data_IF_122681063985
#
_entry.id   IF_122681063985
#
_cell.length_a   1.000
_cell.length_b   1.000
_cell.length_c   1.000
_cell.angle_alpha   90.00
_cell.angle_beta   90.00
_cell.angle_gamma   90.00
#
_symmetry.space_group_name_H-M   'P 1'
#
loop_
_entity.id
_entity.type
_entity.pdbx_description
1 polymer ?
#
# COMPACT_ATOMS: atom_id res chain seq x y z
N UNK A 1 17.30 10.36 5.46
CA UNK A 1 15.67 10.88 5.97
C UNK A 1 14.73 10.89 6.27
N UNK A 2 13.68 10.78 5.23
CA UNK A 2 12.43 10.53 4.85
C UNK A 2 12.23 8.91 5.23
N UNK A 3 13.36 7.71 3.98
CA UNK A 3 13.47 6.75 4.68
C UNK A 3 13.06 6.05 5.55
N UNK A 4 13.65 6.77 7.07
CA UNK A 4 13.61 6.12 8.05
C UNK A 4 12.73 6.30 9.13
N UNK A 5 11.90 8.28 8.47
CA UNK A 5 10.63 8.17 9.00
C UNK A 5 9.52 7.46 8.61
N UNK A 6 9.87 6.96 7.26
CA UNK A 6 8.67 6.14 6.61
C UNK A 6 8.88 4.50 6.80
N UNK A 7 9.69 4.32 7.52
CA UNK A 7 10.14 2.80 8.15
C UNK A 7 9.34 2.94 9.13
N UNK A 8 9.70 3.68 10.05
CA UNK A 8 8.99 4.09 11.56
C UNK A 8 7.45 3.84 11.68
N UNK A 9 6.71 4.89 10.39
CA UNK A 9 5.11 4.99 10.43
C UNK A 9 5.01 3.48 9.80
N UNK A 10 5.70 2.80 8.66
CA UNK A 10 5.29 1.90 8.81
C UNK A 10 4.96 1.05 9.79
N UNK A 11 5.96 0.57 10.75
CA UNK A 11 5.78 -0.52 11.82
C UNK A 11 5.11 -0.04 12.96
N UNK A 12 4.49 1.03 13.09
CA UNK A 12 3.84 1.69 13.84
C UNK A 12 2.16 1.83 13.16
N UNK A 13 1.80 0.98 12.24
CA UNK A 13 0.56 0.79 11.81
C UNK A 13 0.17 2.58 11.24
N UNK A 14 1.30 3.35 11.09
CA UNK A 14 0.63 4.86 10.80
C UNK A 14 -0.17 4.86 9.06
N UNK A 15 0.82 4.28 8.50
CA UNK A 15 0.07 4.13 7.10
C UNK A 15 -1.57 3.51 6.85
N UNK A 16 -1.77 2.34 8.18
CA UNK A 16 -2.49 1.51 7.41
C UNK A 16 -3.92 2.59 8.20
N UNK A 17 -3.46 2.73 9.36
CA UNK A 17 -4.67 3.52 9.85
C UNK A 17 -4.84 5.18 9.47
N UNK A 18 -3.94 5.71 8.17
CA UNK A 18 -4.17 6.63 7.43
C UNK A 18 -5.25 6.00 6.34
N UNK A 19 -4.83 4.75 5.63
CA UNK A 19 -5.57 4.13 4.34
C UNK A 19 -6.97 4.06 5.10
N UNK A 20 -6.79 3.31 6.51
CA UNK A 20 -8.73 2.91 6.94
C UNK A 20 -9.63 4.31 6.75
N UNK A 21 -8.74 5.58 7.20
CA UNK A 21 -9.44 6.81 7.28
C UNK A 21 -9.94 7.11 5.97
N UNK A 22 -9.39 7.43 5.01
CA UNK A 22 -9.83 7.61 3.51
C UNK A 22 -10.83 6.65 3.13
N UNK A 23 -10.72 5.43 3.32
CA UNK A 23 -12.00 4.17 3.01
C UNK A 23 -12.94 4.49 3.46
N UNK A 24 -12.57 5.19 4.99
CA UNK A 24 -14.33 5.73 5.60
C UNK A 24 -14.74 6.71 4.41
N UNK A 25 -14.47 7.45 3.83
CA UNK A 25 -15.21 8.98 3.14
C UNK A 25 -16.01 8.22 2.27
N UNK A 26 -17.02 8.92 1.90
CA UNK A 26 -17.82 8.80 0.67
C UNK A 26 -16.99 9.17 -0.72
N UNK A 27 -17.51 8.40 -1.63
CA UNK A 27 -16.97 8.98 -2.85
C UNK A 27 -18.03 8.65 -3.84
N UNK A 28 -17.68 9.71 -5.36
CA UNK A 28 -18.54 9.44 -6.36
C UNK A 28 -18.95 8.24 -7.07
N UNK A 29 -20.40 7.84 -6.97
CA UNK A 29 -20.60 6.56 -7.34
C UNK A 29 -19.84 5.63 -8.51
N UNK A 30 -19.41 6.78 -9.54
CA UNK A 30 -18.38 6.17 -10.70
C UNK A 30 -17.34 6.35 -9.91
N UNK A 31 -16.89 5.74 -9.06
CA UNK A 31 -15.35 5.41 -8.50
C UNK A 31 -15.52 4.29 -7.82
N UNK A 32 -16.79 3.62 -7.96
CA UNK A 32 -17.22 2.90 -6.79
C UNK A 32 -16.18 1.82 -6.87
N UNK A 33 -15.96 1.26 -8.35
CA UNK A 33 -15.30 -0.01 -8.23
C UNK A 33 -13.61 0.06 -8.43
N UNK A 34 -13.12 1.49 -8.34
CA UNK A 34 -11.61 1.49 -7.83
C UNK A 34 -11.48 1.36 -6.45
N UNK A 35 -12.70 2.01 -5.89
CA UNK A 35 -12.40 1.69 -4.65
C UNK A 35 -12.60 0.10 -4.12
N UNK A 36 -13.16 -0.46 -4.67
CA UNK A 36 -13.52 -2.10 -4.09
C UNK A 36 -12.43 -2.35 -4.21
N UNK A 37 -11.52 -1.85 -5.41
CA UNK A 37 -9.84 -2.43 -6.16
C UNK A 37 -8.70 -2.04 -4.71
N UNK A 38 -9.14 -0.77 -4.43
CA UNK A 38 -8.17 0.00 -3.38
C UNK A 38 -8.24 -1.29 -2.16
N UNK A 39 -9.64 -1.36 -1.42
CA UNK A 39 -10.01 -2.09 -0.36
C UNK A 39 -8.74 -3.25 -0.62
N UNK A 40 -9.03 -3.69 -2.08
CA UNK A 40 -8.00 -5.64 -2.02
C UNK A 40 -6.85 -5.08 -1.87
N UNK A 41 -5.98 -4.41 -2.48
CA UNK A 41 -4.97 -3.56 -2.11
C UNK A 41 -4.72 -3.40 -1.05
N UNK A 42 -5.06 -2.77 0.00
CA UNK A 42 -5.30 -2.66 1.33
C UNK A 42 -5.21 -3.90 2.13
N UNK A 43 -6.59 -4.89 2.01
CA UNK A 43 -5.87 -6.25 2.09
C UNK A 43 -4.45 -6.88 2.11
N UNK A 44 -4.16 -6.79 1.07
CA UNK A 44 -2.80 -7.56 0.35
C UNK A 44 -1.30 -6.50 1.46
N UNK A 45 -1.83 -5.52 1.55
CA UNK A 45 -0.67 -4.44 2.51
C UNK A 45 -0.55 -4.79 3.45
N UNK A 46 -1.59 -4.98 4.63
CA UNK A 46 -2.07 -5.32 5.73
C UNK A 46 -1.24 -6.71 5.80
N UNK A 47 -1.64 -7.59 5.08
CA UNK A 47 -1.47 -9.19 5.39
C UNK A 47 0.37 -8.77 5.20
N UNK A 48 1.20 -8.26 3.98
CA UNK A 48 2.11 -8.39 4.05
C UNK A 48 3.32 -7.69 5.13
N UNK A 49 2.73 -6.24 5.49
CA UNK A 49 2.86 -5.69 6.68
C UNK A 49 2.88 -6.69 8.15
N UNK A 50 1.64 -7.63 8.39
CA UNK A 50 1.80 -8.72 9.85
C UNK A 50 2.69 -9.63 9.11
N UNK A 51 2.86 -9.88 8.16
CA UNK A 51 3.71 -11.04 7.97
C UNK A 51 5.17 -10.50 8.59
N UNK A 52 5.61 -9.57 8.13
CA UNK A 52 6.79 -8.77 8.42
C UNK A 52 7.14 -8.49 9.57
N UNK A 53 6.04 -7.79 10.29
CA UNK A 53 6.29 -7.35 11.89
C UNK A 53 6.13 -8.48 12.66
N UNK A 54 5.45 -9.24 12.48
CA UNK A 54 4.92 -10.90 12.91
C UNK A 54 6.32 -11.29 13.48
N UNK A 55 7.40 -11.36 12.08
CA UNK A 55 8.68 -12.09 12.48
C UNK A 55 9.44 -11.52 13.73
N UNK A 56 9.43 -10.36 13.99
CA UNK A 56 10.49 -9.71 15.05
C UNK A 56 11.73 -9.46 14.42
N UNK A 57 12.46 -9.89 13.53
CA UNK A 57 13.48 -9.78 12.85
C UNK A 57 13.90 -8.24 12.33
N UNK A 58 14.64 -7.61 13.21
CA UNK A 58 14.42 -6.22 12.35
C UNK A 58 15.60 -6.14 11.23
N UNK A 59 16.47 -6.73 11.03
CA UNK A 59 16.77 -7.14 9.74
C UNK A 59 15.71 -7.35 8.66
N UNK A 60 15.07 -8.20 8.61
CA UNK A 60 14.06 -8.43 7.95
C UNK A 60 12.97 -7.74 7.51
N UNK A 61 12.40 -6.40 8.34
CA UNK A 61 11.66 -5.80 8.52
C UNK A 61 12.12 -4.81 7.63
N UNK A 62 13.65 -4.20 7.87
CA UNK A 62 14.18 -3.29 7.01
C UNK A 62 14.57 -3.40 5.62
N UNK A 63 14.56 -5.21 5.42
CA UNK A 63 14.89 -5.16 4.07
C UNK A 63 13.38 -4.91 3.18
N UNK A 64 12.47 -5.58 3.53
CA UNK A 64 10.98 -5.20 3.47
C UNK A 64 10.19 -3.93 3.26
N UNK A 65 10.74 -3.05 4.35
CA UNK A 65 10.30 -2.10 4.61
C UNK A 65 10.00 -0.89 3.26
N UNK A 66 10.61 -0.71 2.49
CA UNK A 66 10.96 0.50 1.44
C UNK A 66 10.07 -0.27 0.44
N UNK A 67 9.03 -1.29 0.40
CA UNK A 67 8.23 -2.51 -0.31
C UNK A 67 6.70 -2.01 0.35
N UNK A 68 7.10 -2.18 1.85
CA UNK A 68 5.79 -1.63 2.61
C UNK A 68 5.61 -0.44 2.21
N UNK A 69 6.23 0.63 2.21
CA UNK A 69 6.20 1.94 1.92
C UNK A 69 5.26 2.34 0.59
N UNK A 70 6.07 1.74 -0.52
CA UNK A 70 5.26 1.92 -1.90
C UNK A 70 3.92 1.12 -2.26
N UNK A 71 3.56 0.16 -1.22
CA UNK A 71 2.32 -0.45 -1.21
C UNK A 71 1.32 0.62 -0.90
N UNK A 72 1.69 1.31 0.68
CA UNK A 72 1.00 2.08 1.11
C UNK A 72 0.47 3.31 0.26
N UNK A 73 1.74 3.63 -0.08
CA UNK A 73 2.06 5.28 -1.13
C UNK A 73 1.15 4.91 -2.86
N UNK A 74 1.01 3.85 -2.96
CA UNK A 74 -0.10 3.60 -3.84
C UNK A 74 -1.22 3.15 -3.81
N UNK A 75 -1.81 2.77 -2.59
CA UNK A 75 -3.21 2.77 -1.91
C UNK A 75 -3.54 4.42 -1.35
N UNK A 76 -2.87 4.92 -1.14
CA UNK A 76 -2.89 6.00 -0.11
C UNK A 76 -3.25 7.65 -1.54
N UNK A 77 -2.21 7.52 -2.51
CA UNK A 77 -2.32 8.28 -3.95
C UNK A 77 -3.70 7.31 -4.84
N UNK A 78 -4.33 6.32 -5.10
CA UNK A 78 -5.23 6.07 -5.20
C UNK A 78 -6.36 6.46 -4.83
N UNK A 79 -6.72 6.39 -3.42
CA UNK A 79 -7.60 7.49 -2.31
C UNK A 79 -7.37 8.73 -2.63
N UNK A 80 -6.65 9.54 -2.97
CA UNK A 80 -6.54 10.96 -3.01
C UNK A 80 -6.87 11.10 -4.72
N UNK A 81 -7.35 10.28 -5.57
CA UNK A 81 -7.42 10.46 -7.19
C UNK A 81 -8.97 9.92 -7.18
N UNK A 82 -9.43 9.22 -6.25
CA UNK A 82 -10.96 9.08 -6.05
C UNK A 82 -11.33 10.43 -5.99
N UNK A 83 -10.85 11.06 -4.16
CA UNK A 83 -11.23 12.41 -4.22
C UNK A 83 -11.48 13.88 -5.25
N UNK A 84 -10.46 13.39 -6.16
CA UNK A 84 -10.41 14.49 -7.08
C UNK A 84 -11.48 13.83 -8.07
N UNK A 85 -11.53 13.28 -8.13
CA UNK A 85 -13.01 12.33 -9.18
C UNK A 85 -13.89 12.82 -8.43
N UNK A 86 -14.30 12.46 -7.27
CA UNK A 86 -15.31 13.03 -6.44
C UNK A 86 -15.60 14.79 -6.33
N UNK A 87 -14.66 15.51 -6.60
CA UNK A 87 -15.18 17.08 -6.70
C UNK A 87 -15.01 17.29 -8.53
N UNK A 88 -14.71 16.83 -9.39
CA UNK A 88 -14.26 17.20 -10.57
C UNK A 88 -14.37 15.68 -11.37
N UNK A 89 -15.12 15.39 -11.73
CA UNK A 89 -14.87 13.78 -13.34
C UNK A 89 -13.93 13.76 -13.92
N UNK A 90 -13.27 14.95 -14.56
CA UNK A 90 -12.65 14.87 -15.20
C UNK A 90 -11.35 14.02 -15.30
N UNK A 91 -11.32 13.67 -13.67
CA UNK A 91 -10.06 12.97 -13.37
C UNK A 91 -10.22 11.76 -13.25
N UNK A 92 -11.78 11.22 -13.94
CA UNK A 92 -11.79 9.74 -13.68
C UNK A 92 -10.24 8.90 -14.42
N UNK A 93 -10.75 9.17 -15.70
CA UNK A 93 -9.07 8.89 -16.24
C UNK A 93 -7.70 8.52 -15.90
N UNK A 94 -7.50 9.46 -15.26
CA UNK A 94 -5.94 9.77 -14.12
C UNK A 94 -6.15 8.38 -13.29
N UNK A 95 -7.13 8.40 -12.44
CA UNK A 95 -7.72 7.46 -11.14
C UNK A 95 -7.74 6.33 -12.02
N UNK A 96 -8.62 5.71 -12.76
CA UNK A 96 -8.38 4.59 -14.12
C UNK A 96 -7.42 4.07 -14.16
N UNK A 97 -6.19 4.83 -14.41
CA UNK A 97 -4.76 4.55 -15.13
C UNK A 97 -3.99 4.68 -13.54
N UNK A 98 -4.30 5.26 -12.99
CA UNK A 98 -3.14 5.26 -11.74
C UNK A 98 -3.64 3.90 -10.84
N UNK A 99 -4.56 3.72 -10.69
CA UNK A 99 -4.78 2.43 -9.94
C UNK A 99 -4.74 1.31 -10.84
N UNK A 100 -5.03 1.13 -12.14
CA UNK A 100 -4.18 0.32 -12.66
C UNK A 100 -2.73 -0.21 -12.38
N UNK A 101 -2.10 0.76 -12.47
CA UNK A 101 -0.59 1.17 -12.37
C UNK A 101 -0.43 0.26 -10.94
N UNK A 102 -0.78 0.82 -10.46
CA UNK A 102 -0.82 0.86 -8.28
C UNK A 102 -1.00 -0.13 -8.17
N UNK A 103 -2.34 -1.12 -8.88
CA UNK A 103 -2.85 -2.73 -8.36
C UNK A 103 -1.62 -3.50 -8.37
N UNK A 104 -0.94 -3.29 -9.20
CA UNK A 104 0.51 -4.39 -10.52
C UNK A 104 1.33 -4.35 -9.44
N UNK A 105 1.42 -3.04 -9.02
CA UNK A 105 2.69 -2.70 -8.21
C UNK A 105 2.43 -3.43 -6.74
N UNK A 106 1.35 -3.12 -6.20
CA UNK A 106 1.43 -3.39 -4.61
C UNK A 106 0.94 -5.24 -4.81
N UNK A 107 0.92 -5.81 -5.90
CA UNK A 107 0.48 -7.03 -6.37
C UNK A 107 2.05 -7.48 -6.50
N UNK A 108 2.65 -7.12 -7.65
CA UNK A 108 3.88 -7.46 -7.13
C UNK A 108 4.57 -7.11 -5.96
N UNK A 109 4.74 -6.27 -5.13
CA UNK A 109 5.33 -6.43 -3.82
C UNK A 109 4.94 -7.02 -2.56
N UNK A 110 3.79 -7.43 -2.83
CA UNK A 110 2.99 -8.39 -2.12
C UNK A 110 3.49 -9.73 -2.04
N UNK A 111 3.71 -10.74 -3.48
CA UNK A 111 4.23 -11.48 -3.87
C UNK A 111 5.40 -11.76 -3.48
N UNK A 112 6.52 -10.61 -3.82
CA UNK A 112 7.77 -10.58 -3.26
C UNK A 112 7.95 -11.01 -1.58
N UNK A 113 7.25 -10.34 -1.11
CA UNK A 113 7.18 -10.06 0.61
C UNK A 113 6.47 -11.53 0.80
N UNK A 114 5.66 -11.82 0.93
CA UNK A 114 4.76 -13.21 0.88
C UNK A 114 5.70 -14.74 1.09
N UNK A 115 6.39 -14.55 -0.61
CA UNK A 115 7.05 -15.76 -1.15
C UNK A 115 8.70 -15.39 -0.24
N UNK A 116 8.89 -14.40 -0.01
CA UNK A 116 10.68 -14.26 0.57
C UNK A 116 10.62 -14.83 2.22
N UNK A 117 11.31 -15.47 2.64
CA UNK A 117 11.55 -15.85 4.13
C UNK A 117 12.35 -15.22 4.47
N UNK A 118 13.46 -14.90 6.08
CA UNK A 118 13.91 -14.62 6.67
C UNK A 118 15.09 -15.61 6.24
N UNK A 119 15.20 -16.54 6.20
CA UNK A 119 16.80 -16.95 5.67
C UNK A 119 16.76 -16.92 4.17
N UNK A 120 16.09 -16.24 3.97
CA UNK A 120 16.51 -16.22 2.01
C UNK A 120 17.58 -14.94 2.21
N UNK A 121 17.17 -13.81 3.55
CA UNK A 121 18.84 -13.06 3.85
C UNK A 121 20.06 -13.26 3.42
N UNK A 122 20.16 -14.72 3.72
CA UNK A 122 21.60 -14.91 3.26
C UNK A 122 22.15 -15.02 1.99
N UNK A 123 21.41 -15.02 0.86
CA UNK A 123 21.86 -14.69 -0.39
C UNK A 123 21.92 -13.21 -0.86
N UNK A 124 21.48 -12.06 -0.06
CA UNK A 124 22.07 -10.71 -0.17
C UNK A 124 23.16 -10.40 0.88
N UNK A 125 24.11 -11.19 1.90
CA UNK A 125 24.84 -10.74 2.55
C UNK A 125 26.06 -11.09 1.85
#
# INVERSE_FOLDING_TARGET
MQVVAAIRHVTTGTYFNQINAYAAEEYAPETSELKERLVKMTALYEEALKTVVDNKNTEYTDFHARRLVEMAGHIIMGYLLLGDTTRNEKFLKSANVYVNFGEAEVEKHHKFIMSFKPDGLENYR
#
